data_IF_697203981567
#
_entry.id   IF_697203981567
#
_cell.length_a   1.000
_cell.length_b   1.000
_cell.length_c   1.000
_cell.angle_alpha   90.00
_cell.angle_beta   90.00
_cell.angle_gamma   90.00
#
_symmetry.space_group_name_H-M   'P 1'
#
loop_
_entity.id
_entity.type
_entity.pdbx_description
1 polymer ?
#
# COMPACT_ATOMS: atom_id res chain seq x y z
N UNK A 1 -41.93 -28.87 -3.65
CA UNK A 1 -42.08 -29.24 -4.92
C UNK A 1 -41.89 -27.85 -6.05
N UNK A 2 -42.65 -26.13 -5.34
CA UNK A 2 -42.48 -25.03 -5.91
C UNK A 2 -40.61 -24.41 -5.59
N UNK A 3 -39.79 -24.70 -4.83
CA UNK A 3 -38.50 -24.35 -4.32
C UNK A 3 -37.34 -25.47 -5.99
N UNK A 4 -38.00 -26.56 -5.71
CA UNK A 4 -37.14 -27.87 -6.71
C UNK A 4 -37.15 -27.31 -8.42
N UNK A 5 -38.73 -26.67 -8.65
CA UNK A 5 -38.45 -25.97 -10.15
C UNK A 5 -38.20 -24.51 -10.25
N UNK A 6 -37.89 -24.14 -9.12
CA UNK A 6 -37.77 -22.70 -9.68
C UNK A 6 -36.08 -22.87 -9.34
N UNK A 7 -35.51 -23.81 -8.54
CA UNK A 7 -34.16 -24.25 -8.50
C UNK A 7 -33.78 -24.69 -9.71
N UNK A 8 -34.35 -25.86 -10.67
CA UNK A 8 -34.04 -25.89 -11.88
C UNK A 8 -34.41 -25.15 -12.87
N UNK A 9 -35.58 -24.15 -13.18
CA UNK A 9 -35.55 -23.15 -14.09
C UNK A 9 -34.60 -22.22 -14.21
N UNK A 10 -34.05 -21.84 -13.12
CA UNK A 10 -32.91 -20.51 -12.58
C UNK A 10 -31.50 -21.30 -13.25
N UNK A 11 -31.40 -22.76 -12.97
CA UNK A 11 -29.96 -23.11 -13.53
C UNK A 11 -30.02 -23.53 -15.11
N UNK A 12 -31.59 -23.75 -15.31
CA UNK A 12 -31.70 -23.73 -17.15
C UNK A 12 -31.11 -22.89 -18.15
N UNK A 13 -31.30 -21.40 -17.48
CA UNK A 13 -31.22 -20.12 -17.57
C UNK A 13 -30.06 -19.52 -17.18
N UNK A 14 -29.22 -19.77 -16.39
CA UNK A 14 -27.80 -19.43 -15.65
C UNK A 14 -26.55 -19.20 -16.88
N UNK A 15 -26.41 -18.14 -17.78
CA UNK A 15 -24.83 -17.82 -17.74
C UNK A 15 -23.81 -17.89 -17.07
N UNK A 16 -22.86 -18.32 -16.75
CA UNK A 16 -21.76 -18.61 -15.48
C UNK A 16 -21.07 -17.61 -16.20
N UNK A 17 -20.54 -16.98 -17.57
CA UNK A 17 -19.55 -16.32 -18.24
C UNK A 17 -20.17 -14.96 -17.70
N UNK A 18 -21.94 -14.63 -17.70
CA UNK A 18 -22.49 -13.44 -17.63
C UNK A 18 -22.82 -13.13 -16.47
N UNK A 19 -22.35 -14.42 -15.60
CA UNK A 19 -22.81 -14.28 -14.00
C UNK A 19 -21.40 -13.35 -13.36
N UNK A 20 -20.52 -14.17 -14.15
CA UNK A 20 -19.11 -13.75 -13.19
C UNK A 20 -18.92 -12.02 -13.69
N UNK A 21 -19.05 -11.85 -15.15
CA UNK A 21 -19.10 -10.39 -15.01
C UNK A 21 -19.61 -9.67 -14.31
N UNK A 22 -21.07 -10.39 -14.27
CA UNK A 22 -21.86 -8.93 -13.36
C UNK A 22 -21.10 -9.16 -12.07
N UNK A 23 -21.33 -10.09 -11.06
CA UNK A 23 -20.79 -10.16 -10.33
C UNK A 23 -19.18 -9.64 -9.68
N UNK A 24 -18.41 -9.52 -10.53
CA UNK A 24 -17.10 -9.09 -10.62
C UNK A 24 -17.28 -7.54 -10.83
N UNK A 25 -17.84 -6.71 -11.48
CA UNK A 25 -17.79 -5.26 -11.52
C UNK A 25 -18.99 -5.06 -10.63
N UNK A 26 -19.98 -5.94 -9.84
CA UNK A 26 -20.55 -4.95 -8.47
C UNK A 26 -19.28 -5.13 -7.64
N UNK A 27 -18.51 -6.22 -6.91
CA UNK A 27 -17.94 -5.93 -6.65
C UNK A 27 -16.74 -5.14 -6.24
N UNK A 28 -16.17 -4.88 -7.76
CA UNK A 28 -14.75 -3.62 -8.25
C UNK A 28 -15.74 -2.30 -7.51
N UNK A 29 -17.31 -1.87 -8.58
CA UNK A 29 -17.71 -0.89 -8.20
C UNK A 29 -18.06 -0.80 -6.13
N UNK A 30 -18.42 -1.47 -5.20
CA UNK A 30 -18.16 -1.79 -3.83
C UNK A 30 -16.87 -1.34 -3.64
N UNK A 31 -15.96 -2.13 -3.85
CA UNK A 31 -14.35 -1.86 -3.62
C UNK A 31 -14.56 -0.60 -3.65
N UNK A 32 -14.26 0.30 -4.64
CA UNK A 32 -14.34 1.86 -5.06
C UNK A 32 -14.90 2.58 -3.85
N UNK A 33 -16.52 1.86 -3.90
CA UNK A 33 -16.63 2.66 -2.39
C UNK A 33 -16.16 2.97 -1.64
N UNK A 34 -14.93 1.84 -1.11
CA UNK A 34 -14.67 1.89 0.04
C UNK A 34 -12.50 1.91 -0.13
N UNK A 35 -12.77 2.79 -1.34
CA UNK A 35 -11.56 2.86 -1.32
C UNK A 35 -10.23 2.44 -2.28
N UNK A 36 -10.80 1.03 -2.75
CA UNK A 36 -10.35 -0.05 -2.96
C UNK A 36 -9.04 -0.95 -1.52
N UNK A 37 -9.40 -0.57 -0.46
CA UNK A 37 -8.47 -1.03 0.27
C UNK A 37 -9.55 -1.40 1.74
N UNK A 38 -9.07 -2.75 2.34
CA UNK A 38 -9.39 -3.48 3.54
C UNK A 38 -8.64 -2.67 4.73
N UNK A 39 -7.45 -1.59 4.40
CA UNK A 39 -6.92 -0.97 5.54
C UNK A 39 -7.25 0.32 6.04
N UNK A 40 -8.70 0.97 5.68
CA UNK A 40 -9.58 2.10 6.19
C UNK A 40 -9.34 1.61 7.95
N UNK A 41 -9.17 2.80 8.62
CA UNK A 41 -9.43 2.78 9.85
C UNK A 41 -10.77 3.06 10.19
N UNK A 42 -12.03 3.14 9.87
CA UNK A 42 -13.35 2.67 10.21
C UNK A 42 -13.89 1.25 8.94
N UNK A 43 -13.61 0.32 8.79
CA UNK A 43 -13.56 -0.49 7.51
C UNK A 43 -14.91 -0.85 7.93
N UNK A 44 -15.34 -1.95 7.09
CA UNK A 44 -16.63 -2.48 6.97
C UNK A 44 -16.61 -3.99 7.19
N UNK A 45 -17.19 -4.36 8.32
CA UNK A 45 -16.39 -6.03 7.98
C UNK A 45 -16.88 -6.80 7.27
N UNK A 46 -18.12 -6.67 6.75
CA UNK A 46 -18.53 -6.96 5.20
C UNK A 46 -18.37 -7.20 3.80
N UNK A 47 -18.63 -5.39 4.07
CA UNK A 47 -18.40 -4.81 2.61
C UNK A 47 -17.40 -3.83 1.58
N UNK A 48 -16.52 -3.65 2.79
CA UNK A 48 -15.17 -3.65 2.29
C UNK A 48 -14.19 -4.50 1.65
N UNK A 49 -13.24 -4.22 0.99
CA UNK A 49 -12.35 -5.21 0.38
C UNK A 49 -11.59 -6.19 1.47
N UNK A 50 -11.66 -7.54 1.21
CA UNK A 50 -11.56 -8.40 2.17
C UNK A 50 -12.40 -8.76 3.24
N UNK A 51 -13.80 -8.48 3.24
CA UNK A 51 -14.65 -8.37 3.69
C UNK A 51 -15.52 -10.10 3.38
N UNK A 52 -16.86 -9.95 4.73
CA UNK A 52 -17.24 -11.15 4.57
C UNK A 52 -17.97 -11.20 2.94
N UNK A 53 -18.60 -10.18 2.12
CA UNK A 53 -18.66 -9.78 1.02
C UNK A 53 -18.06 -10.42 -0.66
N UNK A 54 -16.45 -10.33 0.24
CA UNK A 54 -15.55 -11.06 -1.31
C UNK A 54 -16.24 -12.69 -0.98
N UNK A 55 -15.74 -13.19 -0.22
CA UNK A 55 -15.75 -14.74 0.26
C UNK A 55 -17.45 -15.11 -0.24
N UNK A 56 -18.50 -14.23 -0.29
CA UNK A 56 -20.07 -14.94 -0.52
C UNK A 56 -19.68 -14.74 -1.87
N UNK A 57 -19.29 -13.73 -2.87
CA UNK A 57 -19.12 -13.37 -4.41
C UNK A 57 -18.75 -14.69 -4.75
N UNK A 58 -17.55 -14.98 -4.30
CA UNK A 58 -16.82 -15.94 -4.88
C UNK A 58 -17.76 -17.53 -5.05
N UNK A 59 -18.16 -17.70 -3.95
CA UNK A 59 -19.14 -18.99 -3.33
C UNK A 59 -20.28 -19.09 -4.53
N UNK A 60 -20.93 -17.52 -4.69
CA UNK A 60 -22.00 -17.32 -6.01
C UNK A 60 -21.42 -17.77 -7.36
N UNK A 61 -20.53 -17.32 -7.36
CA UNK A 61 -19.59 -17.45 -8.80
C UNK A 61 -18.85 -19.15 -8.91
N UNK A 62 -19.00 -19.66 -7.64
CA UNK A 62 -18.37 -20.89 -7.71
C UNK A 62 -19.78 -22.37 -8.14
N UNK A 63 -20.92 -21.54 -7.27
CA UNK A 63 -22.41 -21.96 -7.61
C UNK A 63 -22.57 -21.89 -9.48
N UNK A 64 -22.93 -20.56 -9.44
CA UNK A 64 -23.33 -20.71 -10.82
C UNK A 64 -22.95 -21.05 -11.50
N UNK A 65 -21.13 -21.47 -11.96
CA UNK A 65 -20.30 -22.16 -12.90
C UNK A 65 -20.24 -23.48 -12.37
N UNK A 66 -21.50 -24.26 -11.39
CA UNK A 66 -21.45 -25.34 -10.89
C UNK A 66 -19.88 -25.89 -10.13
N UNK A 67 -19.33 -25.72 -9.71
CA UNK A 67 -18.07 -25.65 -9.35
C UNK A 67 -18.35 -26.12 -7.62
N UNK A 68 -19.38 -26.07 -7.19
CA UNK A 68 -19.70 -26.07 -5.79
C UNK A 68 -20.25 -25.17 -5.16
N UNK A 69 -20.56 -25.39 -3.88
CA UNK A 69 -21.31 -24.53 -2.68
C UNK A 69 -20.57 -24.42 -1.32
N UNK A 70 -19.08 -25.28 -1.24
CA UNK A 70 -18.32 -24.88 0.12
C UNK A 70 -16.98 -24.63 -0.37
N UNK A 71 -16.21 -24.41 0.66
CA UNK A 71 -15.11 -24.17 0.62
C UNK A 71 -14.39 -25.77 -0.22
N UNK A 72 -14.58 -26.98 0.85
CA UNK A 72 -13.91 -28.33 0.58
C UNK A 72 -14.81 -28.95 -0.81
N UNK A 73 -15.76 -28.53 -1.37
CA UNK A 73 -15.94 -28.54 -2.55
C UNK A 73 -14.85 -28.33 -3.59
N UNK A 74 -14.34 -26.48 -3.50
CA UNK A 74 -13.67 -25.99 -4.51
C UNK A 74 -12.48 -26.48 -4.23
N UNK A 75 -12.06 -27.06 -3.24
CA UNK A 75 -10.62 -27.65 -2.98
C UNK A 75 -10.33 -29.25 -3.54
N UNK A 76 -12.04 -30.16 -3.96
CA UNK A 76 -11.89 -31.26 -4.46
C UNK A 76 -11.62 -31.07 -5.84
N UNK A 77 -12.15 -30.27 -6.63
CA UNK A 77 -12.53 -29.38 -8.04
C UNK A 77 -10.68 -28.85 -8.33
N UNK A 78 -9.67 -29.00 -7.42
CA UNK A 78 -8.67 -28.47 -7.43
C UNK A 78 -8.21 -26.97 -7.51
N UNK A 79 -9.62 -25.77 -7.10
CA UNK A 79 -9.58 -23.94 -7.31
C UNK A 79 -8.67 -23.88 -6.22
N UNK A 80 -8.53 -25.09 -5.10
CA UNK A 80 -7.97 -24.17 -4.04
C UNK A 80 -7.31 -25.45 -3.40
N UNK A 81 -6.19 -25.42 -2.79
CA UNK A 81 -5.38 -25.95 -1.71
C UNK A 81 -5.93 -26.30 -0.55
N UNK A 82 -5.54 -27.54 0.22
CA UNK A 82 -6.16 -27.74 1.48
C UNK A 82 -5.93 -26.58 2.35
N UNK A 83 -4.62 -26.17 2.67
CA UNK A 83 -4.01 -25.08 3.23
C UNK A 83 -4.78 -23.72 2.86
N UNK A 84 -4.93 -23.66 1.79
CA UNK A 84 -6.07 -22.30 1.52
C UNK A 84 -7.33 -22.16 1.77
N UNK A 85 -7.87 -23.45 1.69
CA UNK A 85 -9.32 -23.81 2.41
C UNK A 85 -9.88 -23.47 4.22
N UNK A 86 -8.29 -23.89 5.09
CA UNK A 86 -7.88 -23.67 6.05
C UNK A 86 -8.09 -21.98 6.70
N UNK A 87 -7.10 -21.80 6.24
CA UNK A 87 -6.59 -20.12 5.82
C UNK A 87 -7.99 -19.91 5.50
N UNK A 88 -9.22 -19.90 4.81
CA UNK A 88 -10.49 -19.14 4.20
C UNK A 88 -11.45 -19.28 5.17
N UNK A 89 -11.47 -20.29 5.85
CA UNK A 89 -12.09 -20.60 6.94
C UNK A 89 -12.02 -19.98 8.28
N UNK A 90 -10.27 -19.80 8.68
CA UNK A 90 -10.20 -19.05 9.83
C UNK A 90 -10.51 -17.80 9.84
N UNK A 91 -10.26 -17.12 8.64
CA UNK A 91 -10.23 -15.94 8.22
C UNK A 91 -12.07 -15.18 8.19
N UNK A 92 -12.71 -15.73 7.49
CA UNK A 92 -13.96 -15.88 7.33
C UNK A 92 -14.61 -16.41 9.53
N UNK A 93 -13.77 -16.95 10.35
CA UNK A 93 -14.81 -16.81 11.60
C UNK A 93 -14.26 -16.03 12.64
N UNK A 94 -12.73 -15.56 11.84
CA UNK A 94 -12.74 -14.11 12.57
C UNK A 94 -13.30 -12.81 12.15
N UNK A 95 -13.28 -12.45 10.86
CA UNK A 95 -14.90 -11.46 10.59
C UNK A 95 -15.70 -11.45 10.92
N UNK A 96 -16.85 -13.14 11.45
CA UNK A 96 -17.92 -13.42 11.57
C UNK A 96 -18.20 -12.62 12.99
N UNK A 97 -16.96 -13.28 13.35
CA UNK A 97 -17.10 -13.22 15.14
C UNK A 97 -16.92 -11.72 15.89
N UNK A 98 -15.89 -10.82 14.62
CA UNK A 98 -15.95 -9.62 14.85
C UNK A 98 -17.10 -8.89 14.84
N UNK A 99 -17.74 -9.50 13.62
CA UNK A 99 -19.07 -9.30 13.21
C UNK A 99 -20.02 -8.51 14.10
N UNK A 100 -20.32 -10.06 14.47
CA UNK A 100 -21.26 -10.52 15.79
C UNK A 100 -20.99 -9.43 17.14
N UNK A 101 -19.79 -9.55 17.51
CA UNK A 101 -19.39 -8.81 18.70
C UNK A 101 -19.76 -7.44 18.33
N UNK A 102 -19.44 -6.99 17.19
CA UNK A 102 -20.04 -5.49 16.95
C UNK A 102 -21.59 -5.24 17.14
N UNK A 103 -21.92 -6.23 16.04
CA UNK A 103 -23.69 -6.48 16.61
C UNK A 103 -23.78 -5.88 17.96
N UNK A 104 -23.73 -7.10 18.45
CA UNK A 104 -23.93 -7.36 20.29
C UNK A 104 -23.22 -6.00 20.78
N UNK A 105 -22.70 -5.57 20.78
CA UNK A 105 -21.82 -3.81 21.10
C UNK A 105 -22.67 -3.01 20.99
N UNK A 106 -22.87 -2.74 20.31
CA UNK A 106 -24.15 -1.59 18.58
C UNK A 106 -25.46 -1.73 18.96
N UNK A 107 -25.71 -3.08 19.50
CA UNK A 107 -27.11 -3.61 19.98
C UNK A 107 -27.76 -3.12 18.92
N UNK A 108 -27.58 -3.34 17.58
CA UNK A 108 -27.99 -2.62 16.66
C UNK A 108 -27.58 -3.50 15.83
N UNK A 109 -28.26 -3.75 14.15
CA UNK A 109 -27.41 -3.35 13.28
C UNK A 109 -26.35 -2.44 12.81
N UNK A 110 -24.94 -3.28 12.83
CA UNK A 110 -23.64 -2.16 12.63
C UNK A 110 -22.65 -3.08 11.98
N UNK A 111 -22.05 -2.70 10.62
CA UNK A 111 -21.46 -3.41 9.84
C UNK A 111 -19.86 -2.67 9.85
N UNK A 112 -20.03 -1.59 10.60
CA UNK A 112 -18.65 -0.86 10.36
C UNK A 112 -17.94 -0.49 11.84
N UNK A 113 -16.72 -0.84 11.88
CA UNK A 113 -15.73 -0.70 12.99
C UNK A 113 -15.45 1.00 13.53
N UNK A 114 -16.51 1.52 13.43
CA UNK A 114 -16.40 3.20 13.87
C UNK A 114 -15.44 3.44 15.02
N UNK A 115 -14.82 4.43 15.13
CA UNK A 115 -14.12 4.51 16.01
C UNK A 115 -14.25 4.65 17.76
N UNK A 116 -15.57 4.83 17.66
CA UNK A 116 -16.53 4.94 19.15
C UNK A 116 -16.67 3.41 19.81
N UNK A 117 -16.90 2.47 18.66
CA UNK A 117 -17.06 1.04 19.07
C UNK A 117 -16.19 0.34 18.89
N UNK A 118 -14.73 0.70 18.53
CA UNK A 118 -13.31 -0.17 18.20
C UNK A 118 -13.14 -0.57 19.92
N UNK A 119 -13.11 0.06 21.08
CA UNK A 119 -12.53 -0.36 22.22
C UNK A 119 -13.64 -1.04 22.64
N UNK A 120 -14.81 -0.84 22.77
CA UNK A 120 -15.87 -1.97 23.22
C UNK A 120 -15.82 -2.91 22.61
N UNK A 121 -16.16 -3.27 21.25
CA UNK A 121 -15.77 -4.93 20.85
C UNK A 121 -14.36 -5.14 20.73
N UNK A 122 -12.95 -4.36 21.04
CA UNK A 122 -11.68 -5.31 21.42
C UNK A 122 -12.45 -5.73 23.07
N UNK A 123 -12.97 -4.82 24.30
CA UNK A 123 -12.44 -5.46 25.32
C UNK A 123 -13.80 -6.94 25.68
N UNK A 124 -14.65 -6.77 24.58
CA UNK A 124 -15.48 -7.66 24.38
C UNK A 124 -14.20 -9.52 23.89
N UNK A 125 -13.59 -8.65 23.52
CA UNK A 125 -12.81 -10.22 23.07
C UNK A 125 -11.70 -10.35 24.24
N UNK A 126 -11.74 -9.52 25.39
CA UNK A 126 -10.84 -9.67 26.29
C UNK A 126 -9.42 -9.16 25.82
N UNK A 127 -9.33 -8.28 24.94
CA UNK A 127 -8.24 -7.46 24.99
C UNK A 127 -7.70 -6.71 25.56
N UNK A 128 -6.61 -6.80 25.94
CA UNK A 128 -6.04 -5.62 26.76
C UNK A 128 -5.53 -3.95 26.10
N UNK A 129 -5.00 -3.39 26.77
CA UNK A 129 -4.71 -2.14 26.03
C UNK A 129 -2.88 -2.68 27.30
N UNK A 130 -1.79 -2.12 26.27
CA UNK A 130 -0.49 -1.99 26.58
C UNK A 130 0.06 -0.88 26.46
N UNK A 131 1.39 -0.73 27.31
CA UNK A 131 1.98 0.70 27.16
C UNK A 131 2.14 1.35 26.06
N UNK A 132 2.45 0.35 24.84
CA UNK A 132 2.35 0.42 23.63
C UNK A 132 1.29 0.38 22.43
N UNK A 133 0.40 -0.08 22.79
CA UNK A 133 -0.85 -0.30 22.11
C UNK A 133 -1.97 -0.40 23.16
N UNK A 134 -3.24 0.38 22.29
CA UNK A 134 -4.53 0.60 22.43
C UNK A 134 -5.12 -0.96 22.28
N UNK A 135 -6.27 -1.49 23.33
CA UNK A 135 -7.14 -2.86 22.69
C UNK A 135 -7.47 -2.73 21.41
N UNK A 136 -8.04 -1.53 21.38
CA UNK A 136 -8.84 -1.02 20.01
C UNK A 136 -7.64 -1.34 18.67
N UNK A 137 -6.63 -0.96 18.72
CA UNK A 137 -5.37 -1.17 17.93
C UNK A 137 -4.87 -2.64 17.61
N UNK A 138 -5.07 -3.32 18.59
CA UNK A 138 -4.71 -4.57 18.72
C UNK A 138 -6.10 -5.67 18.34
N UNK A 139 -7.02 -5.08 18.23
CA UNK A 139 -8.74 -5.79 17.20
C UNK A 139 -8.36 -5.31 16.16
N UNK A 140 -7.96 -4.21 16.02
CA UNK A 140 -8.02 -3.67 14.22
C UNK A 140 -6.41 -4.59 13.30
N UNK A 141 -5.71 -4.56 14.44
CA UNK A 141 -4.53 -5.38 13.81
C UNK A 141 -5.14 -6.78 13.19
N UNK A 142 -6.17 -7.27 13.85
CA UNK A 142 -6.02 -8.99 13.64
C UNK A 142 -7.38 -8.42 12.51
N UNK A 143 -8.34 -7.53 12.50
CA UNK A 143 -8.67 -7.03 11.47
C UNK A 143 -8.64 -7.56 10.26
N UNK A 144 -7.30 -7.13 10.09
CA UNK A 144 -6.46 -6.01 8.88
C UNK A 144 -5.50 -7.32 8.53
N UNK A 145 -5.39 -8.09 9.33
CA UNK A 145 -4.68 -9.25 8.86
C UNK A 145 -5.40 -10.48 8.15
N UNK A 146 -6.93 -10.58 8.58
CA UNK A 146 -8.37 -11.19 8.59
C UNK A 146 -8.48 -11.07 6.79
N UNK A 147 -8.57 -9.51 7.08
CA UNK A 147 -9.21 -9.31 5.47
C UNK A 147 -7.47 -8.81 4.75
N UNK A 148 -6.42 -8.86 4.75
CA UNK A 148 -5.12 -8.65 3.96
C UNK A 148 -5.60 -10.29 2.95
N UNK A 149 -5.15 -11.02 4.08
CA UNK A 149 -5.50 -12.88 3.43
C UNK A 149 -7.01 -13.32 2.82
N UNK A 150 -7.79 -12.63 2.96
CA UNK A 150 -9.16 -12.76 2.23
C UNK A 150 -8.61 -11.99 1.24
N UNK A 151 -8.23 -11.21 0.97
CA UNK A 151 -8.24 -10.06 -0.76
C UNK A 151 -7.48 -10.76 -1.26
N UNK A 152 -5.78 -11.42 -1.02
CA UNK A 152 -4.87 -12.64 -1.83
C UNK A 152 -5.76 -13.59 -1.71
N UNK A 153 -6.42 -14.39 -1.20
CA UNK A 153 -7.26 -15.59 -1.73
C UNK A 153 -8.39 -15.79 -2.62
N UNK A 154 -8.88 -14.59 -2.22
CA UNK A 154 -10.37 -14.03 -3.62
C UNK A 154 -9.57 -13.85 -4.36
N UNK A 155 -8.51 -12.85 -4.79
CA UNK A 155 -8.00 -12.52 -6.25
C UNK A 155 -7.24 -13.83 -6.70
N UNK A 156 -6.69 -14.80 -6.03
CA UNK A 156 -6.24 -16.18 -6.87
C UNK A 156 -7.04 -17.23 -6.92
N UNK A 157 -8.34 -17.29 -6.21
CA UNK A 157 -9.33 -18.25 -6.82
C UNK A 157 -10.53 -16.96 -8.00
N UNK A 158 -10.58 -16.13 -7.80
CA UNK A 158 -11.49 -15.75 -8.99
C UNK A 158 -10.31 -15.49 -10.05
N UNK A 159 -9.14 -15.28 -9.87
CA UNK A 159 -8.32 -15.19 -11.38
C UNK A 159 -8.52 -16.67 -12.12
N UNK A 160 -8.96 -18.04 -10.86
CA UNK A 160 -8.65 -19.20 -11.85
C UNK A 160 -9.75 -19.35 -12.06
N UNK A 161 -10.67 -19.30 -11.56
CA UNK A 161 -12.51 -19.38 -11.46
C UNK A 161 -12.93 -18.69 -12.83
N UNK A 162 -12.19 -17.67 -13.26
CA UNK A 162 -11.96 -16.73 -14.24
C UNK A 162 -11.77 -17.34 -15.31
N UNK A 163 -10.39 -17.73 -15.01
CA UNK A 163 -9.75 -18.73 -16.17
C UNK A 163 -10.61 -19.95 -16.98
N UNK A 164 -11.35 -21.14 -16.13
CA UNK A 164 -11.76 -22.06 -15.98
C UNK A 164 -13.29 -21.45 -16.94
N UNK A 165 -14.06 -20.50 -16.70
CA UNK A 165 -15.39 -20.32 -16.68
C UNK A 165 -15.14 -19.55 -18.55
N UNK A 166 -13.62 -18.64 -18.40
CA UNK A 166 -13.67 -18.64 -19.73
C UNK A 166 -13.38 -19.10 -21.19
N UNK A 167 -12.69 -20.73 -20.57
CA UNK A 167 -12.24 -21.38 -20.98
C UNK A 167 -10.58 -21.11 -21.43
N UNK A 168 -9.96 -19.88 -21.14
CA UNK A 168 -8.94 -19.41 -20.89
C UNK A 168 -7.63 -20.29 -20.34
N UNK A 169 -8.06 -21.32 -20.03
CA UNK A 169 -7.04 -22.07 -19.75
C UNK A 169 -5.61 -22.49 -20.37
N UNK A 170 -6.22 -22.31 -22.10
CA UNK A 170 -5.07 -22.59 -22.86
C UNK A 170 -4.66 -21.76 -23.37
N UNK A 171 -5.13 -20.74 -22.73
CA UNK A 171 -4.19 -18.88 -23.33
C UNK A 171 -3.00 -19.29 -23.82
N UNK A 172 -2.28 -18.52 -24.66
CA UNK A 172 -1.16 -19.16 -25.67
C UNK A 172 0.02 -18.77 -24.43
N UNK A 173 0.80 -19.16 -24.13
CA UNK A 173 2.07 -19.35 -22.83
C UNK A 173 3.59 -18.86 -23.95
N UNK A 174 3.44 -17.48 -23.95
CA UNK A 174 4.70 -17.03 -24.10
C UNK A 174 6.10 -17.14 -23.35
N UNK A 175 7.34 -17.79 -23.72
CA UNK A 175 8.06 -17.74 -22.67
C UNK A 175 8.58 -16.31 -22.67
N UNK A 176 9.19 -15.53 -21.27
CA UNK A 176 9.40 -14.34 -21.41
C UNK A 176 11.07 -14.91 -20.82
N UNK A 177 11.16 -15.86 -19.69
CA UNK A 177 12.40 -15.95 -19.40
C UNK A 177 12.78 -17.71 -18.88
N UNK A 178 13.65 -18.11 -18.21
CA UNK A 178 13.85 -19.37 -17.70
C UNK A 178 12.65 -20.11 -16.53
N UNK A 179 12.37 -18.75 -15.75
CA UNK A 179 11.13 -18.62 -15.04
C UNK A 179 9.73 -18.28 -15.21
N UNK A 180 9.61 -17.88 -16.07
CA UNK A 180 8.41 -16.70 -16.36
C UNK A 180 7.74 -17.10 -17.87
N UNK A 181 6.34 -17.22 -18.14
CA UNK A 181 5.80 -17.08 -19.20
C UNK A 181 4.91 -15.45 -19.30
N UNK A 182 4.36 -15.51 -20.28
CA UNK A 182 3.24 -14.37 -20.59
C UNK A 182 2.07 -15.24 -21.04
N UNK A 183 1.32 -15.42 -20.49
CA UNK A 183 0.08 -16.07 -20.64
C UNK A 183 -1.26 -14.95 -20.15
N UNK A 184 -1.48 -14.20 -21.65
CA UNK A 184 -2.67 -13.70 -22.06
C UNK A 184 -2.65 -12.22 -21.28
N UNK A 185 -1.06 -11.83 -20.94
CA UNK A 185 -0.80 -10.40 -20.48
C UNK A 185 -0.68 -10.71 -18.75
N UNK A 186 -0.65 -11.78 -18.57
CA UNK A 186 -0.54 -12.58 -16.92
C UNK A 186 0.87 -13.01 -16.80
N UNK A 187 1.80 -12.25 -15.90
CA UNK A 187 3.07 -12.99 -15.77
C UNK A 187 3.08 -14.41 -15.03
N UNK A 188 3.50 -15.41 -15.51
CA UNK A 188 3.06 -16.73 -15.04
C UNK A 188 4.04 -17.55 -14.64
N UNK A 189 4.40 -18.20 -14.00
CA UNK A 189 6.12 -19.06 -13.38
C UNK A 189 5.70 -20.11 -14.16
N UNK A 190 7.03 -20.70 -14.62
CA UNK A 190 7.12 -21.97 -15.12
C UNK A 190 6.71 -23.15 -14.47
N UNK A 191 6.65 -23.32 -13.36
CA UNK A 191 5.77 -24.12 -12.67
C UNK A 191 5.56 -23.75 -10.90
N UNK A 192 5.30 -24.36 -9.97
CA UNK A 192 5.05 -24.37 -8.60
C UNK A 192 6.31 -24.48 -7.38
N UNK A 193 7.37 -24.89 -8.30
CA UNK A 193 7.98 -25.29 -7.65
C UNK A 193 9.09 -23.98 -7.95
N UNK A 194 9.45 -23.10 -8.35
CA UNK A 194 10.43 -21.99 -9.03
C UNK A 194 10.63 -21.25 -7.75
N UNK A 195 10.31 -20.94 -7.44
CA UNK A 195 10.49 -19.92 -5.17
C UNK A 195 11.14 -21.28 -4.53
N UNK A 196 10.99 -22.30 -4.74
CA UNK A 196 12.02 -22.91 -3.88
C UNK A 196 12.72 -23.24 -4.16
N UNK A 197 12.90 -23.72 -5.56
CA UNK A 197 14.15 -24.28 -6.28
C UNK A 197 15.24 -22.90 -6.09
N UNK A 198 14.53 -21.97 -6.68
CA UNK A 198 15.56 -20.23 -6.60
C UNK A 198 14.43 -18.86 -6.27
N UNK A 199 14.73 -19.06 -4.94
CA UNK A 199 14.26 -17.92 -3.87
C UNK A 199 14.20 -16.91 -4.37
N UNK A 200 15.37 -16.28 -4.99
CA UNK A 200 15.83 -15.12 -6.01
C UNK A 200 14.71 -15.01 -6.95
N UNK A 201 13.97 -15.69 -7.71
CA UNK A 201 13.25 -15.47 -8.70
C UNK A 201 11.81 -15.09 -8.29
N UNK A 202 11.25 -14.95 -6.56
CA UNK A 202 10.64 -13.77 -5.81
C UNK A 202 10.75 -12.29 -6.01
N UNK A 203 11.59 -11.78 -5.98
CA UNK A 203 12.11 -10.92 -6.20
C UNK A 203 12.02 -10.29 -8.00
N UNK A 204 12.74 -11.41 -8.94
CA UNK A 204 12.73 -11.23 -10.39
C UNK A 204 11.14 -11.24 -10.60
N UNK A 205 10.15 -11.56 -10.22
CA UNK A 205 8.94 -11.89 -10.68
C UNK A 205 8.55 -10.13 -10.58
N UNK A 206 8.84 -9.35 -9.61
CA UNK A 206 8.35 -8.33 -9.58
C UNK A 206 8.77 -6.70 -10.68
N UNK A 207 10.30 -7.18 -10.64
CA UNK A 207 11.38 -6.39 -11.45
C UNK A 207 10.97 -7.35 -13.25
N UNK A 208 10.44 -8.68 -13.47
CA UNK A 208 9.95 -8.68 -15.17
C UNK A 208 8.70 -8.11 -15.03
N UNK A 209 7.65 -7.90 -14.18
CA UNK A 209 6.10 -7.10 -13.92
C UNK A 209 6.39 -5.94 -14.82
N UNK A 210 7.74 -5.16 -14.11
CA UNK A 210 7.70 -3.66 -14.26
C UNK A 210 8.43 -3.63 -15.66
N UNK A 211 9.63 -4.81 -15.99
CA UNK A 211 10.04 -4.55 -17.18
C UNK A 211 9.40 -5.36 -18.87
N UNK A 212 8.26 -5.56 -18.73
CA UNK A 212 7.85 -6.73 -19.46
C UNK A 212 6.89 -5.75 -20.17
N UNK A 213 6.41 -4.87 -20.97
CA UNK A 213 5.86 -4.14 -21.33
C UNK A 213 4.29 -5.27 -21.90
N UNK A 214 3.31 -4.78 -21.69
CA UNK A 214 2.00 -5.09 -21.70
C UNK A 214 0.79 -6.28 -20.74
N UNK A 215 2.38 -6.57 -19.64
CA UNK A 215 1.84 -7.66 -18.36
C UNK A 215 0.72 -6.56 -17.32
N UNK A 216 -0.26 -7.10 -17.35
CA UNK A 216 -1.15 -6.20 -16.14
C UNK A 216 -0.87 -7.04 -14.83
N UNK A 217 -0.53 -7.96 -14.47
CA UNK A 217 -0.90 -8.69 -13.52
C UNK A 217 -0.27 -10.06 -13.31
N UNK A 218 -0.14 -10.38 -11.69
CA UNK A 218 0.43 -12.02 -11.67
C UNK A 218 -0.83 -12.74 -11.95
N UNK A 219 -0.62 -13.84 -12.92
CA UNK A 219 -1.52 -15.34 -12.51
C UNK A 219 -2.06 -15.85 -11.35
N UNK A 220 -3.08 -16.92 -11.86
CA UNK A 220 -3.01 -17.65 -10.40
C UNK A 220 -2.47 -18.12 -10.00
N UNK A 221 -1.89 -18.87 -10.74
CA UNK A 221 -0.30 -19.85 -10.45
C UNK A 221 0.33 -19.02 -9.67
N UNK A 222 0.99 -17.58 -10.07
CA UNK A 222 1.98 -16.68 -9.78
C UNK A 222 1.74 -16.32 -8.52
N UNK A 223 0.63 -15.78 -8.51
CA UNK A 223 0.29 -15.30 -7.11
C UNK A 223 -0.07 -16.75 -5.74
N UNK A 224 -0.27 -18.11 -5.98
CA UNK A 224 -0.11 -19.22 -5.55
C UNK A 224 1.07 -19.41 -5.07
N UNK A 225 1.89 -19.42 -6.03
CA UNK A 225 3.54 -19.84 -5.87
C UNK A 225 3.88 -18.91 -4.70
N UNK A 226 3.99 -17.75 -4.81
CA UNK A 226 4.03 -16.46 -3.81
C UNK A 226 3.73 -16.47 -2.52
N UNK A 227 2.25 -17.01 -2.84
CA UNK A 227 1.69 -16.97 -1.05
C UNK A 227 2.45 -18.52 -0.44
N UNK A 228 2.84 -19.78 -1.27
CA UNK A 228 3.26 -21.09 -0.27
C UNK A 228 4.94 -20.44 -0.26
N UNK A 229 5.29 -19.88 -0.88
CA UNK A 229 6.87 -19.47 -0.64
C UNK A 229 7.30 -18.29 0.48
N UNK A 230 5.92 -18.32 1.53
CA UNK A 230 6.44 -16.85 2.66
C UNK A 230 7.07 -17.71 3.31
N UNK A 231 7.69 -19.01 3.31
CA UNK A 231 8.58 -19.59 4.46
C UNK A 231 9.96 -19.52 3.53
N UNK A 232 10.02 -19.29 2.32
CA UNK A 232 11.63 -19.05 1.94
C UNK A 232 12.04 -17.62 2.13
N UNK A 233 11.28 -16.89 2.28
CA UNK A 233 11.99 -15.40 2.49
C UNK A 233 12.26 -15.48 4.20
N UNK A 234 12.92 -15.69 4.58
CA UNK A 234 13.19 -15.78 5.84
C UNK A 234 14.79 -15.20 5.94
N UNK A 235 15.47 -15.27 7.49
CA UNK A 235 16.62 -14.21 7.38
C UNK A 235 17.81 -14.39 6.15
N UNK A 236 18.31 -15.55 6.18
CA UNK A 236 19.05 -15.97 4.88
C UNK A 236 18.53 -14.57 3.80
N UNK A 237 17.09 -15.17 3.28
CA UNK A 237 16.67 -14.34 2.13
C UNK A 237 17.11 -12.81 2.06
N UNK A 238 16.64 -12.06 3.07
CA UNK A 238 16.98 -10.95 3.26
C UNK A 238 18.39 -10.33 3.82
N UNK A 239 19.48 -11.34 3.58
CA UNK A 239 20.84 -10.89 3.85
C UNK A 239 21.56 -11.29 2.73
N UNK A 240 20.66 -12.02 1.78
CA UNK A 240 21.00 -12.24 0.60
C UNK A 240 21.53 -10.82 -0.19
N UNK A 241 22.89 -10.57 -0.59
CA UNK A 241 23.09 -9.81 -1.59
C UNK A 241 22.17 -9.63 -2.90
N UNK A 242 22.27 -10.59 -3.85
CA UNK A 242 21.99 -10.64 -4.72
C UNK A 242 20.46 -9.70 -4.52
N UNK A 243 19.41 -10.97 -3.07
CA UNK A 243 17.95 -10.14 -3.38
C UNK A 243 18.03 -8.82 -2.97
N UNK A 244 19.08 -8.12 -2.41
CA UNK A 244 19.42 -6.98 -1.78
C UNK A 244 19.64 -5.95 -3.07
N UNK A 245 20.00 -6.25 -4.16
CA UNK A 245 20.33 -5.60 -5.60
C UNK A 245 18.92 -5.62 -6.09
N UNK A 246 18.07 -6.95 -6.42
CA UNK A 246 16.99 -6.98 -7.03
C UNK A 246 15.91 -6.14 -6.47
N UNK A 247 16.35 -5.72 -5.25
CA UNK A 247 15.17 -5.07 -4.45
C UNK A 247 15.72 -3.25 -5.18
N UNK A 248 16.87 -2.99 -4.80
CA UNK A 248 17.36 -1.75 -5.49
C UNK A 248 16.97 -1.52 -7.36
N UNK A 249 17.27 -2.70 -7.91
CA UNK A 249 16.83 -2.50 -9.32
C UNK A 249 15.06 -2.18 -9.50
N UNK A 250 14.18 -2.97 -8.75
CA UNK A 250 12.98 -2.79 -8.59
C UNK A 250 12.85 -1.03 -8.53
N UNK A 251 13.51 -0.43 -7.15
CA UNK A 251 13.44 1.01 -7.01
C UNK A 251 13.53 1.94 -7.76
N UNK A 252 14.96 1.58 -8.79
CA UNK A 252 15.62 2.29 -9.84
C UNK A 252 14.67 2.27 -11.01
N UNK A 253 13.85 1.52 -11.15
CA UNK A 253 13.23 1.05 -12.53
C UNK A 253 12.18 2.44 -12.86
N UNK A 254 12.25 3.09 -14.07
CA UNK A 254 12.19 4.07 -14.64
C UNK A 254 10.51 4.13 -14.35
N UNK A 255 9.86 2.96 -14.34
CA UNK A 255 8.14 2.66 -14.79
C UNK A 255 7.36 1.73 -13.65
N UNK A 256 6.53 2.10 -13.44
CA UNK A 256 5.63 0.38 -12.44
C UNK A 256 5.77 0.24 -11.17
N UNK A 257 6.74 1.13 -10.69
CA UNK A 257 7.12 1.34 -9.34
C UNK A 257 5.84 1.29 -7.95
N UNK A 258 4.61 2.03 -8.07
CA UNK A 258 3.77 2.17 -7.80
C UNK A 258 3.19 0.63 -7.73
N UNK A 259 2.91 0.30 -9.22
CA UNK A 259 2.12 -0.96 -9.19
C UNK A 259 3.06 -2.34 -8.07
N UNK A 260 4.08 -1.87 -8.63
CA UNK A 260 5.52 -3.23 -8.10
C UNK A 260 4.83 -3.26 -6.42
N UNK A 261 5.24 -2.10 -5.92
CA UNK A 261 5.65 -2.35 -4.42
C UNK A 261 3.86 -2.78 -3.95
N UNK A 262 3.11 -1.72 -4.31
CA UNK A 262 1.59 -2.51 -4.15
C UNK A 262 1.64 -3.91 -4.45
N UNK A 263 1.49 -4.82 -4.89
CA UNK A 263 1.71 -6.17 -5.79
C UNK A 263 2.60 -6.83 -4.61
N UNK A 264 3.78 -6.18 -4.21
CA UNK A 264 4.81 -6.72 -2.97
C UNK A 264 3.92 -6.63 -1.66
N UNK A 265 3.24 -5.44 -1.61
CA UNK A 265 2.82 -5.49 -0.25
C UNK A 265 1.38 -6.39 0.41
N UNK A 266 0.65 -6.82 -1.49
CA UNK A 266 -0.44 -7.52 -1.28
C UNK A 266 0.02 -8.78 -1.08
N UNK A 267 1.05 -9.58 -1.58
CA UNK A 267 1.30 -10.52 -1.72
C UNK A 267 2.46 -10.68 -0.47
N UNK A 268 2.73 -9.71 0.41
CA UNK A 268 3.48 -9.83 1.51
C UNK A 268 5.21 -10.27 1.18
N UNK A 269 5.14 -10.25 -0.29
CA UNK A 269 6.94 -9.82 -0.28
C UNK A 269 7.56 -8.91 0.15
N UNK A 270 6.81 -7.70 0.01
CA UNK A 270 7.19 -6.32 0.75
C UNK A 270 7.99 -6.23 1.95
N UNK A 271 6.78 -6.39 2.97
CA UNK A 271 7.42 -6.75 4.25
C UNK A 271 8.37 -7.95 4.42
N UNK A 272 8.19 -9.08 3.60
CA UNK A 272 9.31 -10.41 3.77
C UNK A 272 10.71 -10.32 3.60
N UNK A 273 11.03 -9.10 2.65
CA UNK A 273 12.35 -8.31 2.09
C UNK A 273 12.46 -7.18 3.04
N UNK A 274 11.64 -6.25 3.26
CA UNK A 274 12.22 -5.29 4.52
C UNK A 274 11.27 -5.34 5.46
N UNK A 275 12.12 -6.19 6.71
CA UNK A 275 11.50 -6.74 7.55
C UNK A 275 10.74 -4.91 8.68
N UNK A 276 11.65 -4.16 8.62
CA UNK A 276 11.09 -3.09 9.52
C UNK A 276 9.51 -2.71 8.86
N UNK A 277 9.30 -2.39 7.87
CA UNK A 277 8.20 -2.34 6.85
C UNK A 277 6.94 -3.58 7.16
N UNK A 278 7.40 -4.86 7.84
CA UNK A 278 6.52 -5.83 8.08
C UNK A 278 5.69 -5.56 9.66
N UNK A 279 6.50 -4.67 9.86
CA UNK A 279 6.12 -4.04 11.72
C UNK A 279 5.12 -2.83 11.61
N UNK A 280 5.35 -2.40 10.74
CA UNK A 280 3.66 -1.60 10.29
C UNK A 280 2.81 -2.14 9.61
N UNK A 281 2.86 -2.91 8.81
CA UNK A 281 1.55 -3.82 8.20
C UNK A 281 0.66 -3.99 8.62
N UNK A 282 -0.87 -3.12 8.60
CA UNK A 282 -2.01 -3.35 9.63
C UNK A 282 -1.80 -2.76 10.82
N UNK A 283 -1.09 -1.58 10.78
CA UNK A 283 -0.88 -0.59 12.20
C UNK A 283 -1.53 0.13 11.85
N UNK A 284 -2.79 0.76 12.92
CA UNK A 284 -3.39 1.99 12.95
C UNK A 284 -2.65 2.71 14.09
N UNK A 285 -2.92 4.13 13.36
CA UNK A 285 -2.50 4.93 14.04
C UNK A 285 -4.17 5.64 14.24
N UNK A 286 -4.47 5.43 15.82
CA UNK A 286 -5.71 5.96 16.67
C UNK A 286 -5.72 7.31 16.68
N UNK A 287 -5.81 8.31 15.46
CA UNK A 287 -5.82 9.63 15.03
C UNK A 287 -7.12 10.21 14.33
N UNK A 288 -7.38 11.48 14.09
CA UNK A 288 -8.76 12.29 13.55
C UNK A 288 -7.95 12.30 11.55
N UNK A 289 -6.72 12.05 12.07
CA UNK A 289 -6.23 13.06 10.33
C UNK A 289 -5.91 11.62 9.25
N UNK A 290 -5.52 10.60 9.85
CA UNK A 290 -5.06 9.42 8.52
C UNK A 290 -6.50 8.19 8.72
N UNK A 291 -6.49 8.12 7.55
CA UNK A 291 -7.54 6.92 6.93
C UNK A 291 -7.11 5.72 6.79
N UNK A 292 -5.81 5.81 6.72
CA UNK A 292 -5.21 4.19 6.15
C UNK A 292 -4.39 4.20 7.43
N UNK A 293 -3.92 2.61 7.26
CA UNK A 293 -2.64 2.20 8.14
C UNK A 293 -1.55 2.73 7.53
N UNK A 294 -0.37 2.31 8.78
CA UNK A 294 0.86 2.97 8.05
C UNK A 294 1.31 2.67 7.06
N UNK A 295 1.51 1.17 6.31
CA UNK A 295 1.72 0.66 5.14
C UNK A 295 1.08 1.30 4.57
N UNK A 296 -0.28 1.86 4.29
CA UNK A 296 -0.81 1.83 3.24
C UNK A 296 -0.33 3.69 2.52
N UNK A 297 -0.65 4.13 4.29
CA UNK A 297 -0.28 5.83 3.79
C UNK A 297 0.82 5.52 3.41
N UNK A 298 2.51 4.96 3.57
CA UNK A 298 3.78 5.01 3.23
C UNK A 298 3.64 4.72 1.43
N UNK A 299 2.21 3.47 1.12
CA UNK A 299 2.31 3.25 -0.19
C UNK A 299 1.61 4.76 -0.86
N UNK A 300 0.51 4.90 -0.55
CA UNK A 300 -0.01 6.59 -1.21
C UNK A 300 0.87 8.29 -1.21
N UNK A 301 2.22 7.81 0.25
CA UNK A 301 2.99 8.69 -0.38
C UNK A 301 3.70 8.52 -1.09
N UNK A 302 4.76 7.44 -1.43
CA UNK A 302 4.96 6.84 -2.45
C UNK A 302 4.35 7.53 -4.00
N UNK A 303 3.47 6.96 -3.91
CA UNK A 303 2.34 7.19 -4.87
C UNK A 303 2.58 8.86 -5.27
N UNK A 304 2.92 9.65 -4.84
CA UNK A 304 2.16 10.98 -4.60
C UNK A 304 3.65 11.62 -5.47
N UNK A 305 4.88 11.16 -4.47
CA UNK A 305 6.11 11.19 -4.99
C UNK A 305 6.23 10.85 -6.24
N UNK A 306 6.37 10.13 -6.95
CA UNK A 306 6.10 9.01 -7.96
C UNK A 306 5.43 10.27 -9.19
N UNK A 307 4.09 10.55 -8.60
CA UNK A 307 3.53 11.46 -9.85
C UNK A 307 3.83 12.92 -10.00
N UNK A 308 4.84 13.54 -9.31
CA UNK A 308 5.64 14.66 -9.68
C UNK A 308 6.82 14.14 -10.73
N UNK A 309 7.04 13.34 -10.97
CA UNK A 309 7.84 12.52 -12.04
C UNK A 309 7.23 12.23 -13.52
N UNK A 310 5.81 12.42 -13.23
CA UNK A 310 5.22 11.86 -14.79
C UNK A 310 4.49 13.00 -15.63
N UNK A 311 4.42 13.20 -16.57
CA UNK A 311 4.16 14.18 -17.63
C UNK A 311 2.67 14.32 -17.31
N UNK A 312 1.93 13.35 -17.68
CA UNK A 312 0.42 13.33 -17.40
C UNK A 312 -0.52 13.51 -15.73
N UNK A 313 0.65 13.73 -14.65
CA UNK A 313 -0.07 13.67 -13.74
C UNK A 313 0.95 15.41 -13.31
N UNK A 314 1.28 16.24 -14.48
CA UNK A 314 1.48 17.72 -13.82
C UNK A 314 0.87 18.29 -13.22
N UNK A 315 -0.43 18.81 -14.29
CA UNK A 315 -1.54 19.42 -13.61
C UNK A 315 -1.74 19.09 -12.28
N UNK A 316 -1.59 17.86 -12.01
CA UNK A 316 -1.90 17.73 -10.46
C UNK A 316 -1.48 18.50 -9.56
N UNK A 317 -0.03 19.32 -9.27
CA UNK A 317 0.46 19.68 -8.65
C UNK A 317 1.73 20.87 -9.81
N UNK A 318 1.61 21.57 -10.38
CA UNK A 318 2.38 21.96 -11.35
C UNK A 318 3.99 22.14 -10.76
N UNK A 319 3.99 23.30 -9.31
CA UNK A 319 5.06 23.60 -8.98
C UNK A 319 5.90 22.12 -8.19
N UNK A 320 5.22 21.33 -7.69
CA UNK A 320 6.01 20.37 -7.56
C UNK A 320 6.49 19.26 -8.75
N UNK A 321 5.89 19.06 -9.59
CA UNK A 321 6.48 18.60 -10.97
C UNK A 321 7.23 19.48 -11.61
N UNK A 322 7.56 20.77 -11.62
CA UNK A 322 8.66 21.32 -12.22
C UNK A 322 9.90 21.55 -11.40
N UNK A 323 9.92 21.47 -9.64
CA UNK A 323 10.41 20.73 -9.01
C UNK A 323 11.40 19.79 -9.23
N UNK A 324 10.53 18.79 -9.69
CA UNK A 324 10.79 17.22 -9.63
C UNK A 324 11.71 17.11 -10.67
N UNK A 325 11.01 17.47 -11.87
CA UNK A 325 11.63 18.19 -13.53
C UNK A 325 13.25 18.03 -13.54
N UNK A 326 13.92 18.50 -12.82
CA UNK A 326 15.35 19.17 -12.25
C UNK A 326 15.77 17.54 -11.43
N UNK A 327 15.08 16.74 -11.42
CA UNK A 327 15.92 16.08 -10.33
C UNK A 327 16.88 14.07 -11.31
N UNK A 328 17.36 14.25 -10.94
CA UNK A 328 18.27 13.02 -11.96
C UNK A 328 17.94 11.57 -11.45
N UNK A 329 17.71 11.62 -9.76
CA UNK A 329 17.66 9.85 -9.08
C UNK A 329 16.34 10.32 -8.68
N UNK A 330 15.01 10.01 -8.91
CA UNK A 330 14.27 10.08 -7.86
C UNK A 330 14.48 8.71 -7.04
N UNK A 331 15.01 8.00 -7.40
CA UNK A 331 14.60 6.48 -6.38
C UNK A 331 15.50 6.87 -4.55
N UNK A 332 15.97 7.78 -4.63
CA UNK A 332 16.42 8.60 -3.20
C UNK A 332 15.09 8.79 -2.70
N UNK A 333 14.49 9.75 -3.25
CA UNK A 333 12.95 9.88 -2.95
C UNK A 333 11.95 9.25 -2.33
N UNK A 334 12.29 7.94 -3.13
CA UNK A 334 11.09 6.39 -2.82
C UNK A 334 11.50 5.70 -1.65
N UNK A 335 13.09 5.71 -1.71
CA UNK A 335 13.70 5.32 -0.28
C UNK A 335 13.28 6.45 1.09
N UNK A 336 13.08 7.64 0.81
CA UNK A 336 12.95 7.94 2.17
C UNK A 336 11.09 7.95 1.97
N UNK A 337 10.66 8.20 0.92
CA UNK A 337 9.37 7.63 1.54
C UNK A 337 8.71 6.36 2.18
N UNK A 338 9.66 5.49 1.69
CA UNK A 338 9.51 4.28 2.24
C UNK A 338 9.66 3.99 3.70
N UNK A 339 10.56 4.77 4.43
CA UNK A 339 11.49 4.75 5.31
C UNK A 339 10.57 6.09 6.51
N UNK A 340 9.67 6.98 5.76
CA UNK A 340 9.52 8.22 6.60
C UNK A 340 9.24 7.57 8.10
N UNK A 341 8.17 6.99 8.02
CA UNK A 341 7.43 6.78 9.09
C UNK A 341 7.32 5.03 9.87
N UNK A 342 8.43 3.95 8.83
CA UNK A 342 8.38 2.75 9.51
C UNK A 342 8.85 2.23 10.91
N UNK A 343 9.18 3.29 11.49
CA UNK A 343 9.28 3.22 12.86
C UNK A 343 8.15 3.72 13.63
N UNK A 344 6.92 4.05 13.17
CA UNK A 344 5.84 4.70 13.72
C UNK A 344 5.18 3.16 14.99
N UNK A 345 5.33 3.45 16.77
CA UNK A 345 4.45 2.52 17.06
C UNK A 345 5.42 1.94 17.78
N UNK A 346 6.92 2.35 18.01
CA UNK A 346 8.31 1.59 18.51
C UNK A 346 8.37 2.22 19.87
N UNK A 347 7.72 3.17 20.51
CA UNK A 347 8.25 4.44 21.28
C UNK A 347 9.27 4.90 20.89
N UNK A 348 9.32 6.32 21.58
CA UNK A 348 9.87 7.49 21.14
C UNK A 348 9.55 8.12 20.10
N UNK A 349 11.05 8.65 19.62
CA UNK A 349 10.68 9.73 18.37
C UNK A 349 11.00 8.78 16.98
N UNK A 350 9.76 8.71 16.44
CA UNK A 350 9.65 7.41 14.86
C UNK A 350 10.72 7.98 13.79
N UNK A 351 11.14 9.71 13.80
CA UNK A 351 12.13 10.08 12.79
C UNK A 351 12.80 9.68 12.79
N UNK A 352 13.64 9.98 14.09
CA UNK A 352 14.87 9.23 14.64
C UNK A 352 15.15 7.93 14.90
N UNK A 353 14.20 7.25 14.89
CA UNK A 353 14.14 5.97 14.78
C UNK A 353 14.21 5.39 12.85
N UNK A 354 13.39 5.77 12.48
CA UNK A 354 13.63 6.17 10.65
C UNK A 354 14.52 5.87 10.44
N UNK A 355 15.46 7.26 10.95
CA UNK A 355 16.88 7.94 10.18
C UNK A 355 17.48 6.74 10.26
N UNK A 356 17.69 5.95 11.72
CA UNK A 356 18.37 4.66 11.89
C UNK A 356 18.60 3.25 11.28
N UNK A 357 16.63 3.61 10.73
CA UNK A 357 16.65 2.16 10.00
C UNK A 357 17.26 2.27 8.46
N UNK A 358 16.75 3.58 8.06
CA UNK A 358 17.40 4.00 7.00
C UNK A 358 18.93 3.83 6.53
N UNK A 359 19.56 4.53 7.24
CA UNK A 359 20.76 4.46 7.31
C UNK A 359 21.64 2.71 7.72
N UNK A 360 21.18 2.05 7.66
CA UNK A 360 21.03 0.58 7.71
C UNK A 360 20.54 0.21 6.70
N UNK A 361 19.79 0.44 6.16
CA UNK A 361 19.24 -0.20 4.67
C UNK A 361 20.13 -0.05 3.85
N UNK A 362 20.79 1.48 3.89
CA UNK A 362 21.47 2.17 2.79
C UNK A 362 22.69 1.63 2.67
N UNK A 363 23.51 1.18 4.32
CA UNK A 363 24.77 0.78 3.75
C UNK A 363 24.67 -1.24 3.45
N UNK A 364 23.58 -1.76 4.10
CA UNK A 364 23.10 -2.93 3.90
C UNK A 364 22.56 -3.06 2.01
N UNK A 365 22.53 -1.73 1.46
CA UNK A 365 22.17 -2.10 -0.07
C UNK A 365 23.21 -1.70 -0.82
N UNK A 366 24.45 -1.14 -0.16
CA UNK A 366 25.66 -0.43 -1.15
C UNK A 366 24.96 0.65 -1.75
N UNK A 367 24.32 1.44 -0.74
CA UNK A 367 23.62 2.99 -1.27
C UNK A 367 25.14 4.10 -0.56
N UNK A 368 25.83 4.86 -1.74
CA UNK A 368 26.77 5.44 -1.24
C UNK A 368 26.63 6.48 -0.16
N UNK A 369 27.50 7.12 0.37
CA UNK A 369 27.22 7.62 1.52
C UNK A 369 26.73 9.44 1.61
N UNK A 370 27.03 9.89 0.31
CA UNK A 370 26.02 10.84 0.00
C UNK A 370 24.52 11.04 0.10
N UNK A 371 24.36 9.85 -0.69
CA UNK A 371 23.12 9.45 -1.06
C UNK A 371 22.02 8.84 0.48
N UNK A 372 23.00 8.26 1.11
CA UNK A 372 22.59 7.56 2.50
C UNK A 372 22.41 9.00 3.43
N UNK A 373 23.24 9.73 3.57
CA UNK A 373 23.42 10.87 4.72
C UNK A 373 21.87 11.94 4.00
N UNK A 374 21.80 11.97 2.81
CA UNK A 374 20.58 12.61 2.20
C UNK A 374 19.75 12.14 2.53
N UNK A 375 19.27 10.44 2.13
CA UNK A 375 17.90 10.11 2.51
C UNK A 375 17.48 10.02 4.40
N UNK A 376 18.54 9.88 5.09
CA UNK A 376 18.92 10.27 6.82
C UNK A 376 18.42 11.26 7.07
N UNK A 377 18.58 12.19 6.64
CA UNK A 377 18.23 13.93 6.65
C UNK A 377 16.55 13.99 6.40
N UNK A 378 16.19 13.45 5.04
CA UNK A 378 14.82 13.38 4.51
C UNK A 378 14.10 12.94 5.81
N UNK A 379 14.47 11.32 6.31
CA UNK A 379 13.26 10.54 7.18
C UNK A 379 13.27 11.04 8.71
N UNK A 380 14.66 11.71 8.51
CA UNK A 380 14.81 12.65 10.46
C UNK A 380 13.78 14.18 10.49
N UNK A 381 14.09 14.88 9.62
CA UNK A 381 13.07 15.46 9.18
C UNK A 381 12.04 15.80 8.26
N UNK A 382 11.19 15.14 8.18
CA UNK A 382 9.83 14.88 7.44
C UNK A 382 8.85 15.89 7.89
N UNK A 383 9.02 15.62 9.08
CA UNK A 383 7.93 16.60 9.94
C UNK A 383 8.01 17.77 10.37
N UNK A 384 9.19 18.56 10.11
CA UNK A 384 10.10 19.45 9.85
C UNK A 384 9.19 21.01 9.83
N UNK A 385 9.25 20.61 8.06
CA UNK A 385 8.53 21.36 7.39
C UNK A 385 7.65 21.70 7.81
N UNK A 386 6.43 20.86 8.08
CA UNK A 386 5.36 21.02 8.03
C UNK A 386 4.90 21.36 9.40
N UNK A 387 5.62 21.50 10.33
CA UNK A 387 5.97 21.95 11.91
C UNK A 387 6.06 23.33 11.55
N UNK A 388 7.06 23.93 10.70
CA UNK A 388 7.77 24.92 10.63
C UNK A 388 6.42 25.94 9.78
N UNK A 389 6.30 25.36 8.66
CA UNK A 389 5.48 26.25 7.75
C UNK A 389 3.88 26.87 8.81
N UNK A 390 2.90 25.44 9.78
CA UNK A 390 2.01 25.82 9.95
C UNK A 390 2.11 25.96 11.44
N UNK A 391 3.08 26.47 12.21
CA UNK A 391 3.34 26.49 13.67
C UNK A 391 4.22 27.47 13.79
N UNK A 392 5.03 27.99 13.03
CA UNK A 392 5.85 29.19 13.08
C UNK A 392 5.29 29.93 12.59
N UNK A 393 6.17 31.48 12.53
CA UNK A 393 5.66 33.10 12.29
C UNK A 393 6.64 32.93 11.01
N UNK A 394 6.46 33.10 9.65
CA UNK A 394 7.59 32.93 9.11
C UNK A 394 7.83 34.39 8.00
N UNK A 395 7.18 35.30 8.87
CA UNK A 395 7.32 36.98 8.95
C UNK A 395 8.54 37.36 9.51
N UNK A 396 8.75 36.23 10.84
CA UNK A 396 9.96 36.16 11.51
C UNK A 396 12.13 36.09 10.53
N UNK A 397 12.52 36.74 10.31
CA UNK A 397 14.15 36.51 9.48
C UNK A 397 14.75 35.78 10.24
N UNK A 398 14.56 35.60 11.54
CA UNK A 398 15.03 33.85 12.61
C UNK A 398 14.57 32.95 12.20
N UNK A 399 13.50 32.62 11.83
CA UNK A 399 12.86 31.31 12.13
C UNK A 399 13.20 30.91 10.42
N UNK A 400 12.85 31.98 9.53
CA UNK A 400 13.67 31.52 8.14
C UNK A 400 15.29 30.95 8.09
N UNK A 401 15.83 32.30 8.71
CA UNK A 401 17.81 31.84 9.21
C UNK A 401 17.76 30.52 9.54
N UNK A 402 16.98 30.19 10.93
CA UNK A 402 17.16 28.67 11.45
C UNK A 402 16.76 27.50 10.36
N UNK A 403 15.72 27.70 9.89
CA UNK A 403 15.48 26.17 8.59
C UNK A 403 15.91 26.37 7.41
N UNK A 404 16.88 27.50 7.31
CA UNK A 404 17.76 27.34 6.10
C UNK A 404 19.13 26.69 6.48
N UNK A 405 19.45 27.65 7.71
CA UNK A 405 20.24 26.23 8.43
C UNK A 405 20.10 25.09 8.51
N UNK A 406 19.72 24.33 8.91
CA UNK A 406 18.68 23.26 8.93
C UNK A 406 18.98 22.38 7.30
N UNK A 407 18.48 23.29 6.50
CA UNK A 407 17.92 21.83 5.50
C UNK A 407 19.57 22.36 4.59
N UNK A 408 20.23 23.61 4.73
CA UNK A 408 21.50 23.66 4.16
C UNK A 408 22.03 24.26 2.86
N UNK A 409 20.87 23.12 2.03
CA UNK A 409 21.10 23.20 0.54
C UNK A 409 20.20 23.35 -0.07
N UNK A 410 19.73 24.05 -0.96
CA UNK A 410 18.86 23.92 -2.01
C UNK A 410 18.05 22.54 -2.47
N UNK A 411 18.84 21.54 -2.77
CA UNK A 411 18.68 19.77 -3.35
C UNK A 411 18.13 19.47 -2.10
N UNK A 412 18.16 19.61 -0.25
CA UNK A 412 17.88 19.11 0.55
C UNK A 412 16.00 19.86 0.81
N UNK A 413 16.30 21.49 0.45
CA UNK A 413 14.92 22.29 0.82
C UNK A 413 13.84 21.52 -0.25
N UNK A 414 14.55 21.07 -1.46
CA UNK A 414 13.32 21.00 -2.47
C UNK A 414 12.80 19.39 -1.91
N UNK A 415 13.91 18.51 -1.99
CA UNK A 415 13.61 16.66 -1.71
C UNK A 415 11.94 17.05 -0.29
N UNK A 416 12.65 17.97 0.42
CA UNK A 416 12.14 17.95 1.97
C UNK A 416 10.66 18.72 1.69
N UNK A 417 10.36 19.43 1.08
CA UNK A 417 9.14 19.80 0.30
C UNK A 417 8.37 18.81 -0.57
N UNK A 418 8.77 18.07 -1.32
CA UNK A 418 8.56 16.95 -2.20
C UNK A 418 7.80 16.06 -1.26
N UNK A 419 8.70 15.82 -0.33
CA UNK A 419 7.88 15.02 0.59
C UNK A 419 7.00 15.28 1.37
N UNK A 420 7.48 16.45 2.28
CA UNK A 420 6.05 17.01 3.18
C UNK A 420 4.90 17.08 2.05
N UNK A 421 4.56 17.80 0.86
CA UNK A 421 3.57 17.70 0.17
C UNK A 421 2.90 16.27 -0.42
N UNK A 422 3.70 15.41 -0.40
CA UNK A 422 3.48 14.23 -0.78
C UNK A 422 2.70 13.31 0.51
N UNK A 423 3.40 13.72 1.38
CA UNK A 423 3.10 12.99 3.19
C UNK A 423 1.35 13.64 3.43
N UNK A 424 1.61 15.22 3.68
CA UNK A 424 0.63 15.98 3.84
C UNK A 424 -0.98 15.40 2.91
N UNK A 425 -0.79 14.99 1.34
CA UNK A 425 -1.84 14.85 0.32
C UNK A 425 -1.88 12.95 0.91
N UNK A 426 -1.08 12.38 1.38
CA UNK A 426 -0.85 11.22 1.73
C UNK A 426 -1.66 10.58 2.90
N UNK A 427 -2.05 11.45 3.88
CA UNK A 427 -2.63 11.39 5.32
C UNK A 427 -4.25 11.32 4.86
N UNK A 428 -4.93 12.25 3.94
CA UNK A 428 -6.47 11.59 3.69
C UNK A 428 -6.60 13.18 2.76
N UNK A 429 -7.62 13.02 2.30
CA UNK A 429 -8.46 14.00 1.37
C UNK A 429 -8.94 15.52 2.09
N UNK A 430 -8.92 15.03 2.98
CA UNK A 430 -9.58 16.85 3.98
C UNK A 430 -8.48 17.20 4.37
N UNK A 431 -7.33 16.60 4.39
CA UNK A 431 -6.34 17.28 5.37
C UNK A 431 -5.44 18.22 4.37
N UNK A 432 -5.12 18.10 3.16
CA UNK A 432 -4.46 19.02 2.23
C UNK A 432 -5.58 19.61 1.73
N UNK A 433 -5.06 21.28 1.57
CA UNK A 433 -5.85 22.44 1.19
C UNK A 433 -5.03 23.28 0.40
N UNK A 434 -5.55 24.55 -0.16
CA UNK A 434 -5.39 25.69 -0.87
C UNK A 434 -3.95 26.38 0.18
N UNK A 435 -4.63 26.51 1.43
CA UNK A 435 -3.62 27.55 2.29
C UNK A 435 -2.80 27.11 3.02
N UNK A 436 -2.83 25.39 3.27
CA UNK A 436 -1.61 24.97 3.51
C UNK A 436 -0.53 24.61 2.76
N UNK A 437 -0.86 24.50 0.79
CA UNK A 437 0.11 24.47 0.02
C UNK A 437 0.56 26.03 -0.03
N UNK A 438 -0.22 27.10 0.46
CA UNK A 438 0.70 28.30 0.07
C UNK A 438 1.69 28.62 1.14
N UNK A 439 1.22 27.95 2.70
CA UNK A 439 2.17 27.96 3.49
C UNK A 439 3.71 27.45 3.71
N UNK A 440 3.51 26.30 3.01
CA UNK A 440 4.55 25.16 2.36
C UNK A 440 5.66 26.18 1.25
N UNK A 441 4.76 26.37 0.32
CA UNK A 441 5.17 27.47 -1.08
C UNK A 441 6.22 28.65 -0.34
N UNK A 442 5.56 29.34 0.79
CA UNK A 442 6.53 30.49 0.72
C UNK A 442 7.46 30.40 1.75
N UNK A 443 7.21 29.40 2.71
CA UNK A 443 8.41 28.38 3.46
C UNK A 443 9.63 28.31 2.68
N UNK A 444 9.46 27.27 1.15
CA UNK A 444 10.21 27.40 0.44
C UNK A 444 10.66 28.49 -0.34
N UNK A 445 9.91 28.93 -0.98
CA UNK A 445 10.73 30.12 -1.73
C UNK A 445 10.96 31.44 -0.77
N UNK A 446 11.16 31.74 0.54
CA UNK A 446 11.72 32.22 1.59
C UNK A 446 12.83 31.97 2.21
N UNK A 447 12.82 30.29 2.12
CA UNK A 447 14.01 29.69 2.37
C UNK A 447 15.22 29.86 1.05
N UNK A 448 14.84 29.76 0.25
CA UNK A 448 15.54 29.42 -1.39
C UNK A 448 16.44 30.79 -1.41
N UNK A 449 15.57 31.74 -1.02
CA UNK A 449 16.57 32.91 -1.01
C UNK A 449 17.61 33.06 -0.28
N UNK A 450 17.12 32.65 1.10
CA UNK A 450 17.89 32.78 2.37
C UNK A 450 19.00 32.12 2.12
N UNK A 451 19.36 30.66 1.55
CA UNK A 451 20.13 30.46 1.10
C UNK A 451 21.21 30.81 -0.22
N UNK A 452 20.47 31.46 -0.94
CA UNK A 452 20.98 32.07 -2.23
C UNK A 452 21.79 33.10 -1.84
N UNK A 453 21.81 33.62 -0.97
CA UNK A 453 22.96 35.04 -0.01
C UNK A 453 22.31 36.46 -0.01
N UNK A 454 20.92 36.27 -0.39
CA UNK A 454 19.46 37.46 -0.10
C UNK A 454 19.63 37.56 0.79
N UNK A 455 19.46 37.75 2.26
CA UNK A 455 19.10 38.40 3.72
C UNK A 455 17.43 38.57 3.02
N UNK A 456 16.39 37.80 3.47
CA UNK A 456 15.18 38.03 3.50
C UNK A 456 14.93 39.62 4.52
N UNK A 457 14.97 40.76 3.62
CA UNK A 457 14.39 41.68 4.22
C UNK A 457 13.04 41.86 3.64
N UNK A 458 12.40 42.62 4.92
CA UNK A 458 10.67 42.87 5.36
C UNK A 458 10.46 43.87 3.27
N UNK A 459 11.36 44.40 3.01
CA UNK A 459 11.03 45.29 2.04
C UNK A 459 11.30 44.09 0.21
N UNK A 460 11.76 43.12 0.42
CA UNK A 460 11.93 42.13 -0.83
C UNK A 460 10.51 41.39 -0.55
N UNK A 461 10.18 41.05 0.21
CA UNK A 461 8.63 40.18 0.27
C UNK A 461 7.55 41.18 -0.06
N UNK A 462 7.53 42.15 0.27
CA UNK A 462 6.85 43.75 -0.36
C UNK A 462 6.90 43.49 -1.83
N UNK A 463 8.28 43.54 -2.37
CA UNK A 463 8.13 43.60 -3.56
C UNK A 463 7.85 42.57 -4.55
N UNK A 464 7.83 41.57 -3.91
CA UNK A 464 7.57 40.30 -4.81
C UNK A 464 5.76 40.27 -4.45
N UNK A 465 5.01 40.36 -3.54
CA UNK A 465 3.56 40.43 -3.34
C UNK A 465 3.40 41.50 -4.48
N UNK A 466 3.67 42.47 -4.44
CA UNK A 466 3.56 43.49 -5.97
C UNK A 466 3.49 43.10 -7.53
N UNK A 467 4.87 41.93 -7.02
CA UNK A 467 4.69 41.13 -8.39
C UNK A 467 3.81 40.19 -9.05
N UNK A 468 3.65 39.79 -7.75
CA UNK A 468 2.76 38.48 -7.73
C UNK A 468 1.01 39.25 -8.33
N UNK A 469 0.98 40.27 -7.87
CA UNK A 469 -0.59 40.85 -8.43
C UNK A 469 -0.62 41.75 -9.37
N UNK A 470 0.66 41.74 -10.05
CA UNK A 470 0.38 41.51 -11.87
C UNK A 470 0.38 41.17 -12.83
#
# INVERSE_FOLDING_TARGET
RLYAQFVKATQKVLDPSAFLRAKTLEMQQRHVKYENTPYALEPNCKESPGGLRDLQVLLWIARAAGFGQTWSALASRGLLTPFEVSQLQKHQGVLRLIRARLHAVAKRREDRLVFDLQTSVADSFGLQSTRAQRSSEVLMHRYYWAAKAVTQLNQILLLNMTERIAGSVDAPMRPLSAEFLDRGGMLEVVDDQVYARDPHAILRTFLAYQQTPGIKGLSARTLRALYNARNVMNGDFRRDPANRALFMDILRQPVGITHALRLMNQTSVLGRTLWVFRRIVGRMQHDLFHVYTVDQHILMVLRNVRRFFIAEHAHEYPFCSQLAAGWSEPWVLYVAALFHDVAKGRGGDHSDLGAREVRKFCRDHGVGKDDMAFIEFLVQHHLTMSHVAQKEDLSDPEVISQFAKLVGTERRLTALYLLTVADIRGTSPKVWNAWKGKLLEDLYRLTLRALGGSRPTRDADIEHRKQEAL
#
